data_IF_973204310720
#
_entry.id   IF_973204310720
#
_cell.length_a   1.000
_cell.length_b   1.000
_cell.length_c   1.000
_cell.angle_alpha   90.00
_cell.angle_beta   90.00
_cell.angle_gamma   90.00
#
_symmetry.space_group_name_H-M   'P 1'
#
loop_
_entity.id
_entity.type
_entity.pdbx_description
1 polymer ?
#
# COMPACT_ATOMS: atom_id res chain seq x y z
N UNK A 1 -5.00 8.74 -0.38
CA UNK A 1 -4.96 8.21 0.98
C UNK A 1 -5.28 6.88 1.28
N UNK A 2 -4.36 6.01 1.34
CA UNK A 2 -4.87 5.03 1.92
C UNK A 2 -4.65 4.95 3.84
N UNK A 3 -5.45 4.46 4.23
CA UNK A 3 -5.26 4.31 5.48
C UNK A 3 -6.34 4.69 6.48
N UNK A 4 -6.99 6.08 6.22
CA UNK A 4 -8.39 6.47 6.97
C UNK A 4 -9.39 5.86 6.39
N UNK A 5 -10.36 5.15 7.13
CA UNK A 5 -11.51 4.32 7.00
C UNK A 5 -12.62 5.02 7.15
N UNK A 6 -13.49 5.58 5.87
CA UNK A 6 -14.69 6.09 6.28
C UNK A 6 -15.60 5.65 7.32
N UNK A 7 -16.48 6.65 8.29
CA UNK A 7 -17.11 6.32 9.71
C UNK A 7 -18.41 5.07 8.70
N UNK A 8 -18.00 3.85 9.96
CA UNK A 8 -19.04 2.86 10.18
C UNK A 8 -18.39 1.52 9.36
N UNK A 9 -16.80 1.88 8.56
CA UNK A 9 -16.00 0.40 8.49
C UNK A 9 -15.53 0.39 9.32
N UNK A 10 -15.20 -1.33 9.69
CA UNK A 10 -14.78 -1.92 10.58
C UNK A 10 -13.50 -2.26 10.12
N UNK A 11 -12.63 -3.33 10.86
CA UNK A 11 -11.71 -3.65 10.46
C UNK A 11 -12.10 -4.89 9.65
N UNK A 12 -13.39 -5.80 9.80
CA UNK A 12 -13.95 -7.11 9.54
C UNK A 12 -14.36 -6.88 8.10
N UNK A 13 -14.69 -5.19 7.69
CA UNK A 13 -14.88 -5.01 5.95
C UNK A 13 -13.98 -5.39 5.54
N UNK A 14 -12.48 -4.29 6.21
CA UNK A 14 -12.00 -4.48 5.00
C UNK A 14 -10.90 -5.48 5.21
N UNK A 15 -10.97 -6.48 6.00
CA UNK A 15 -10.05 -7.76 5.94
C UNK A 15 -11.49 -8.78 4.98
N UNK A 16 -12.41 -8.56 4.78
CA UNK A 16 -13.15 -9.25 4.06
C UNK A 16 -13.31 -8.79 2.40
N UNK A 17 -12.39 -7.77 1.91
CA UNK A 17 -11.89 -6.97 0.85
C UNK A 17 -11.05 -7.65 0.52
N UNK A 18 -9.65 -7.29 1.37
CA UNK A 18 -8.65 -8.15 1.08
C UNK A 18 -8.48 -9.80 1.37
N UNK A 19 -9.63 -10.59 1.54
CA UNK A 19 -9.77 -11.65 1.72
C UNK A 19 -10.21 -12.15 0.25
N UNK A 20 -10.79 -11.08 -0.28
CA UNK A 20 -11.16 -11.60 -1.86
C UNK A 20 -10.15 -11.42 -2.72
N UNK A 21 -9.41 -10.94 -2.81
CA UNK A 21 -7.89 -10.93 -3.89
C UNK A 21 -7.44 -12.23 -3.73
N UNK A 22 -7.08 -12.34 -4.74
CA UNK A 22 -6.46 -14.08 -4.94
C UNK A 22 -5.19 -14.16 -4.21
N UNK A 23 -4.56 -14.80 -3.95
CA UNK A 23 -3.13 -14.71 -3.56
C UNK A 23 -1.99 -14.84 -4.57
N UNK A 24 -1.07 -14.82 -4.91
CA UNK A 24 0.10 -14.94 -5.78
C UNK A 24 0.07 -16.10 -6.41
N UNK A 25 0.18 -16.67 -7.63
CA UNK A 25 0.16 -18.05 -7.79
C UNK A 25 1.61 -18.17 -8.31
N UNK A 26 2.62 -18.79 -7.52
CA UNK A 26 4.45 -19.40 -8.47
C UNK A 26 4.05 -19.83 -9.86
N UNK A 27 5.04 -19.32 -10.79
CA UNK A 27 5.25 -19.75 -11.95
C UNK A 27 3.80 -19.54 -13.34
N UNK A 28 3.40 -18.31 -12.76
CA UNK A 28 2.85 -18.04 -13.82
C UNK A 28 3.10 -16.97 -14.61
N UNK A 29 2.50 -16.55 -16.01
CA UNK A 29 3.17 -15.67 -16.58
C UNK A 29 1.93 -14.90 -17.05
N UNK A 30 1.96 -14.09 -16.88
CA UNK A 30 2.99 -12.61 -15.95
C UNK A 30 3.40 -13.43 -14.44
N UNK A 31 4.56 -12.99 -13.96
CA UNK A 31 5.03 -13.34 -13.02
C UNK A 31 4.09 -13.15 -12.21
N UNK A 32 3.55 -13.38 -10.94
CA UNK A 32 3.21 -12.96 -9.38
C UNK A 32 3.74 -13.12 -8.51
N UNK A 33 3.60 -11.98 -7.51
CA UNK A 33 4.42 -11.96 -6.59
C UNK A 33 3.70 -10.83 -5.42
N UNK A 34 4.51 -10.63 -4.48
CA UNK A 34 4.12 -9.94 -3.13
C UNK A 34 3.31 -8.44 -3.64
N UNK A 35 4.01 -7.81 -4.97
CA UNK A 35 3.82 -6.69 -5.48
C UNK A 35 2.56 -6.48 -6.57
N UNK A 36 2.28 -7.82 -7.06
CA UNK A 36 1.13 -8.17 -7.95
C UNK A 36 -0.26 -8.08 -6.92
N UNK A 37 -0.29 -8.51 -5.95
CA UNK A 37 -1.19 -9.09 -4.85
C UNK A 37 -1.55 -7.71 -4.05
N UNK A 38 0.14 -6.93 -3.82
CA UNK A 38 -0.14 -5.41 -3.31
C UNK A 38 -1.20 -4.78 -4.33
N UNK A 39 -1.01 -4.72 -5.58
CA UNK A 39 -1.19 -3.36 -6.26
C UNK A 39 -3.18 -3.91 -6.52
N UNK A 40 -3.17 -5.31 -6.47
CA UNK A 40 -4.66 -5.89 -6.80
C UNK A 40 -5.54 -5.19 -5.28
N UNK A 41 -4.74 -5.19 -4.42
CA UNK A 41 -5.40 -5.32 -2.96
C UNK A 41 -5.92 -3.79 -2.93
N UNK A 42 -4.60 -2.78 -2.75
CA UNK A 42 -5.02 -1.43 -3.32
C UNK A 42 -6.41 -1.17 -3.90
N UNK A 43 -6.63 -1.69 -5.29
CA UNK A 43 -7.47 -1.43 -6.21
C UNK A 43 -9.02 -1.97 -5.66
N UNK A 44 -9.06 -2.78 -5.02
CA UNK A 44 -10.06 -3.70 -4.50
C UNK A 44 -10.66 -2.89 -3.18
N UNK A 45 -9.50 -2.38 -2.43
CA UNK A 45 -9.86 -0.92 -1.51
C UNK A 45 -10.11 0.28 -1.83
N UNK A 46 -9.76 0.88 -3.20
CA UNK A 46 -10.52 1.97 -3.74
C UNK A 46 -11.69 1.40 -4.67
N UNK A 47 -12.09 0.38 -5.26
CA UNK A 47 -13.32 -0.16 -5.46
C UNK A 47 -14.30 -0.05 -4.49
N UNK A 48 -13.98 -0.75 -3.15
CA UNK A 48 -14.92 -0.77 -2.15
C UNK A 48 -15.26 0.94 -1.10
N UNK A 49 -14.36 1.89 -2.03
CA UNK A 49 -14.45 3.46 -1.25
C UNK A 49 -13.39 3.50 0.01
N UNK A 50 -12.39 1.98 0.33
CA UNK A 50 -11.65 2.00 1.38
C UNK A 50 -10.34 3.39 1.25
N UNK A 51 -10.19 3.61 0.15
CA UNK A 51 -8.91 3.71 -0.07
C UNK A 51 -9.30 5.28 -1.15
N UNK A 52 -8.19 6.19 -1.47
CA UNK A 52 -8.68 7.24 -2.40
C UNK A 52 -8.28 6.50 -4.06
N UNK A 53 -8.67 6.92 -4.51
CA UNK A 53 -8.31 6.90 -6.11
C UNK A 53 -7.22 7.63 -6.74
N UNK A 54 -6.13 6.77 -6.13
CA UNK A 54 -4.95 7.16 -6.37
C UNK A 54 -4.25 6.56 -7.86
N UNK A 55 -3.41 7.08 -8.51
CA UNK A 55 -2.37 6.00 -9.49
C UNK A 55 -1.59 5.23 -8.36
N UNK A 56 -1.99 3.96 -8.39
CA UNK A 56 -1.49 2.72 -7.48
C UNK A 56 0.18 2.46 -8.30
N UNK A 57 0.51 2.25 -9.48
CA UNK A 57 1.92 2.26 -10.01
C UNK A 57 3.07 3.20 -9.27
N UNK A 58 2.19 4.82 -9.75
CA UNK A 58 3.52 5.79 -9.65
C UNK A 58 3.15 5.73 -7.74
N UNK A 59 2.32 5.80 -6.76
CA UNK A 59 2.71 5.24 -5.29
C UNK A 59 3.57 4.43 -4.89
N UNK A 60 3.76 3.03 -5.81
CA UNK A 60 4.37 2.33 -5.42
C UNK A 60 5.70 2.74 -6.08
N UNK A 61 6.02 2.98 -7.08
CA UNK A 61 7.64 3.30 -7.90
C UNK A 61 7.68 5.00 -6.58
N UNK A 62 6.95 5.21 -6.23
CA UNK A 62 7.27 6.73 -5.22
C UNK A 62 8.37 6.03 -4.18
N UNK A 63 7.36 5.10 -3.81
CA UNK A 63 7.51 4.57 -2.59
C UNK A 63 9.08 3.77 -2.62
N UNK A 64 8.92 3.16 -3.47
CA UNK A 64 10.19 1.73 -3.78
C UNK A 64 11.35 3.07 -3.87
N UNK A 65 11.32 4.44 -5.01
CA UNK A 65 12.66 4.51 -4.89
C UNK A 65 13.12 5.83 -4.12
N UNK A 66 12.10 6.10 -3.07
CA UNK A 66 12.54 6.70 -1.88
C UNK A 66 12.98 5.46 -0.76
N UNK A 67 12.41 4.29 -0.73
CA UNK A 67 12.90 3.59 0.17
C UNK A 67 15.09 3.05 -0.05
N UNK A 68 15.05 2.74 -1.67
CA UNK A 68 16.32 2.85 -1.99
C UNK A 68 17.09 4.24 -2.01
N UNK A 69 16.74 5.38 -1.57
CA UNK A 69 17.35 6.24 -1.46
C UNK A 69 17.61 6.32 -0.07
N UNK A 70 17.00 5.77 0.88
CA UNK A 70 17.30 6.03 2.51
C UNK A 70 18.66 4.68 2.83
N UNK A 71 18.37 3.61 1.81
CA UNK A 71 19.35 2.15 2.40
C UNK A 71 20.47 3.05 1.74
N UNK A 72 20.55 3.70 0.49
CA UNK A 72 21.65 4.78 0.03
C UNK A 72 22.38 6.22 0.96
N UNK A 73 21.74 6.17 1.61
CA UNK A 73 22.00 7.17 2.70
C UNK A 73 22.89 6.58 4.45
N UNK A 74 22.23 5.08 3.94
CA UNK A 74 22.04 4.21 5.32
C UNK A 74 20.61 4.70 6.13
N UNK A 75 20.17 3.36 6.67
CA UNK A 75 19.04 3.48 7.62
C UNK A 75 18.76 4.34 8.65
N UNK A 76 18.15 5.17 8.95
CA UNK A 76 17.84 6.23 10.57
C UNK A 76 18.01 5.05 11.45
N UNK A 77 19.08 5.24 12.94
CA UNK A 77 18.77 4.78 13.60
C UNK A 77 17.71 4.90 14.47
N UNK A 78 16.94 6.26 14.17
CA UNK A 78 16.00 6.56 15.02
C UNK A 78 14.24 6.32 14.13
N UNK A 79 13.48 5.63 14.17
CA UNK A 79 12.43 4.54 13.29
C UNK A 79 11.70 5.66 12.91
N UNK A 80 11.37 6.72 13.66
CA UNK A 80 10.52 7.79 13.34
C UNK A 80 11.16 8.55 12.13
N UNK A 81 12.07 8.82 11.70
CA UNK A 81 12.61 9.51 10.49
C UNK A 81 12.55 8.53 9.39
N UNK A 82 12.13 7.07 9.22
CA UNK A 82 12.12 6.65 8.48
C UNK A 82 10.53 6.97 7.74
N UNK A 83 9.47 7.07 8.93
CA UNK A 83 7.83 7.79 8.20
C UNK A 83 7.78 9.20 7.84
N UNK A 84 7.70 9.69 7.06
CA UNK A 84 7.13 10.58 6.55
C UNK A 84 6.25 10.89 6.47
N UNK A 85 5.45 11.96 7.14
CA UNK A 85 3.92 12.38 6.90
C UNK A 85 3.95 13.27 5.39
N UNK A 86 4.35 12.81 4.32
CA UNK A 86 3.77 13.08 2.95
C UNK A 86 3.11 14.52 3.03
N UNK A 87 1.78 14.43 3.17
CA UNK A 87 0.42 14.85 3.41
C UNK A 87 0.09 16.42 4.74
N UNK A 88 1.51 15.95 5.13
CA UNK A 88 1.14 16.99 6.63
C UNK A 88 0.39 17.14 7.19
N UNK A 89 -0.44 16.27 7.08
CA UNK A 89 -1.91 15.98 7.52
C UNK A 89 -1.99 15.35 9.27
N UNK A 90 -2.58 16.10 10.66
CA UNK A 90 -2.00 15.18 11.50
C UNK A 90 -2.33 13.90 11.70
N UNK A 91 -1.25 13.09 11.92
CA UNK A 91 -1.49 11.48 12.25
C UNK A 91 -2.57 11.22 13.12
#
# INVERSE_FOLDING_TARGET
MIGKLPNGVTIDHVEGVLKSVPLPVKNQNPEQNCYTWLREAIVALQQAGYADAINVNEAINSGMARAQKTLDKGRPKDWRKLFENATKRPL
#
